data_IF_972987415676
#
_entry.id   IF_972987415676
#
_cell.length_a   1.000
_cell.length_b   1.000
_cell.length_c   1.000
_cell.angle_alpha   90.00
_cell.angle_beta   90.00
_cell.angle_gamma   90.00
#
_symmetry.space_group_name_H-M   'P 1'
#
loop_
_entity.id
_entity.type
_entity.pdbx_description
1 polymer ?
#
# COMPACT_ATOMS: atom_id res chain seq x y z
N UNK A 1 22.38 11.44 -15.46
CA UNK A 1 21.01 12.03 -15.33
C UNK A 1 20.77 12.22 -13.82
N UNK A 2 21.57 12.79 -13.54
CA UNK A 2 21.04 13.20 -11.34
C UNK A 2 19.59 13.14 -12.00
N UNK A 3 18.57 12.81 -10.85
CA UNK A 3 17.69 12.95 -10.17
C UNK A 3 17.46 14.34 -9.68
N UNK A 4 17.61 15.10 -10.45
CA UNK A 4 16.98 16.79 -10.32
C UNK A 4 15.47 15.98 -10.26
N UNK A 5 14.38 16.33 -9.30
CA UNK A 5 13.20 16.72 -9.72
C UNK A 5 12.81 17.79 -9.63
N UNK A 6 12.25 18.51 -10.52
CA UNK A 6 11.67 19.36 -10.49
C UNK A 6 10.90 19.87 -9.61
N UNK A 7 11.16 21.41 -9.00
CA UNK A 7 9.68 21.72 -7.86
C UNK A 7 8.76 21.55 -8.71
N UNK A 8 8.41 21.67 -9.89
CA UNK A 8 7.09 21.10 -10.43
C UNK A 8 6.82 20.28 -10.88
N UNK A 9 7.24 18.63 -10.50
CA UNK A 9 7.07 17.74 -10.24
C UNK A 9 6.33 17.32 -8.89
N UNK A 10 7.29 17.68 -7.52
CA UNK A 10 7.42 17.29 -6.23
C UNK A 10 5.67 18.44 -5.74
N UNK A 11 5.68 19.29 -6.59
CA UNK A 11 4.41 20.45 -6.40
C UNK A 11 3.13 19.37 -6.83
N UNK A 12 3.20 19.05 -7.92
CA UNK A 12 2.24 18.16 -8.84
C UNK A 12 1.70 16.67 -7.50
N UNK A 13 3.12 16.03 -7.39
CA UNK A 13 2.93 14.75 -6.32
C UNK A 13 2.35 15.08 -5.30
N UNK A 14 2.54 16.14 -4.41
CA UNK A 14 1.95 16.09 -3.41
C UNK A 14 0.41 16.83 -3.78
N UNK A 15 0.27 17.65 -4.24
CA UNK A 15 -1.34 18.21 -5.29
C UNK A 15 -2.20 16.76 -5.40
N UNK A 16 -1.84 16.04 -5.88
CA UNK A 16 -2.77 14.82 -6.42
C UNK A 16 -2.43 13.77 -5.07
N UNK A 17 -1.27 13.77 -4.71
CA UNK A 17 -1.37 12.42 -3.60
C UNK A 17 -1.87 13.05 -2.49
N UNK A 18 -1.85 14.16 -1.76
CA UNK A 18 -2.17 14.94 -0.61
C UNK A 18 -3.82 15.58 -0.85
N UNK A 19 -3.85 16.55 -1.84
CA UNK A 19 -4.87 17.46 -2.49
C UNK A 19 -5.98 16.42 -2.91
N UNK A 20 -5.92 15.10 -3.59
CA UNK A 20 -6.92 13.97 -3.74
C UNK A 20 -7.36 13.96 -2.59
N UNK A 21 -6.72 13.15 -2.11
CA UNK A 21 -6.83 12.50 -0.78
C UNK A 21 -7.38 12.87 0.31
N UNK A 22 -7.54 14.30 0.30
CA UNK A 22 -8.39 15.14 1.73
C UNK A 22 -9.65 15.84 0.80
N UNK A 23 -9.52 15.97 -0.27
CA UNK A 23 -10.70 16.33 -1.08
C UNK A 23 -11.73 15.33 -1.18
N UNK A 24 -11.26 14.30 -1.78
CA UNK A 24 -12.26 12.31 -1.97
C UNK A 24 -12.65 12.29 0.04
N UNK A 25 -11.56 12.66 0.94
CA UNK A 25 -11.90 12.66 2.13
C UNK A 25 -13.22 13.23 2.75
N UNK A 26 -13.26 14.79 2.31
CA UNK A 26 -14.49 15.32 2.76
C UNK A 26 -16.02 14.67 1.83
N UNK A 27 -15.62 13.83 0.60
CA UNK A 27 -17.05 12.97 0.90
C UNK A 27 -16.89 11.78 1.73
N UNK A 28 -15.54 10.92 1.55
CA UNK A 28 -15.74 10.18 2.71
C UNK A 28 -16.43 10.40 4.31
N UNK A 29 -15.89 11.90 4.96
CA UNK A 29 -16.97 12.02 6.05
C UNK A 29 -18.58 12.64 5.42
N UNK A 30 -18.32 13.07 4.77
CA UNK A 30 -20.29 13.19 4.30
C UNK A 30 -20.92 11.71 4.42
N UNK A 31 -20.01 10.72 3.55
CA UNK A 31 -20.86 9.09 3.52
C UNK A 31 -20.58 8.69 5.46
N UNK A 32 -19.94 8.81 5.53
CA UNK A 32 -19.91 8.04 7.16
C UNK A 32 -20.89 8.61 7.92
N UNK A 33 -20.77 9.80 7.65
CA UNK A 33 -21.31 11.14 8.86
C UNK A 33 -23.12 10.70 8.80
N UNK A 34 -23.59 10.39 7.20
CA UNK A 34 -24.80 9.99 7.33
C UNK A 34 -24.84 8.50 6.74
N UNK A 35 -24.27 8.04 7.27
CA UNK A 35 -24.25 6.21 7.19
C UNK A 35 -24.39 5.36 6.04
N UNK A 36 -23.94 6.16 4.97
CA UNK A 36 -23.89 5.85 3.44
C UNK A 36 -22.63 5.16 3.64
N UNK A 37 -22.47 4.29 2.35
CA UNK A 37 -20.99 3.05 1.88
C UNK A 37 -20.27 3.84 1.59
N UNK A 38 -19.00 3.95 2.44
CA UNK A 38 -17.67 4.42 1.92
C UNK A 38 -16.79 3.08 1.76
N UNK A 39 -16.91 2.00 1.66
CA UNK A 39 -16.47 0.99 1.19
C UNK A 39 -15.38 0.74 -0.09
N UNK A 40 -15.68 1.47 -1.45
CA UNK A 40 -15.24 2.15 -2.21
C UNK A 40 -13.81 3.05 -2.13
N UNK A 41 -13.79 4.03 -1.33
CA UNK A 41 -12.79 5.00 -1.63
C UNK A 41 -11.36 4.48 -0.81
N UNK A 42 -11.08 3.58 -0.07
CA UNK A 42 -9.74 3.14 0.28
C UNK A 42 -8.97 2.52 -0.58
N UNK A 43 -9.62 1.80 -1.75
CA UNK A 43 -9.09 1.24 -2.90
C UNK A 43 -8.52 2.38 -3.63
N UNK A 44 -9.81 3.25 -4.37
CA UNK A 44 -9.49 4.30 -4.25
C UNK A 44 -7.75 5.34 -4.34
N UNK A 45 -7.96 5.48 -3.09
CA UNK A 45 -7.09 5.89 -2.03
C UNK A 45 -5.50 5.81 -2.39
N UNK A 46 -5.71 4.88 -2.01
CA UNK A 46 -4.32 3.62 -3.18
C UNK A 46 -3.88 4.06 -4.00
N UNK A 47 -4.63 4.28 -4.89
CA UNK A 47 -4.03 4.53 -5.98
C UNK A 47 -3.34 6.31 -6.43
N UNK A 48 -3.47 7.20 -5.46
CA UNK A 48 -3.52 8.44 -5.63
C UNK A 48 -2.18 8.90 -5.77
N UNK A 49 -1.17 8.00 -5.04
CA UNK A 49 0.41 8.51 -5.00
C UNK A 49 1.22 8.01 -6.02
N UNK A 50 0.87 6.87 -6.83
CA UNK A 50 1.54 6.29 -8.03
C UNK A 50 0.46 7.86 -8.99
N UNK A 51 -0.60 8.02 -8.87
CA UNK A 51 -1.29 8.86 -10.29
C UNK A 51 -0.34 10.56 -10.18
N UNK A 52 -0.02 11.11 -8.94
CA UNK A 52 0.56 12.04 -8.70
C UNK A 52 2.37 11.97 -9.28
N UNK A 53 2.66 10.83 -9.54
CA UNK A 53 3.81 10.59 -10.16
C UNK A 53 3.88 10.50 -11.16
N UNK A 54 2.92 9.26 -12.20
CA UNK A 54 2.49 9.55 -13.63
C UNK A 54 2.32 11.17 -14.18
N UNK A 55 1.39 11.76 -13.62
CA UNK A 55 0.89 12.83 -13.86
C UNK A 55 2.11 13.88 -13.62
N UNK A 56 3.12 14.10 -12.55
CA UNK A 56 4.32 14.83 -12.86
C UNK A 56 4.87 14.34 -13.93
N UNK A 57 5.51 13.02 -14.01
CA UNK A 57 6.22 12.59 -15.57
C UNK A 57 5.61 12.97 -16.57
N UNK A 58 4.28 12.97 -17.04
CA UNK A 58 3.49 13.30 -18.11
C UNK A 58 3.52 14.77 -18.29
N UNK A 59 2.59 15.38 -17.52
CA UNK A 59 3.24 17.54 -17.12
C UNK A 59 4.78 17.53 -17.81
N UNK A 60 6.09 16.91 -17.40
CA UNK A 60 7.03 17.41 -17.36
C UNK A 60 8.14 16.70 -17.98
N UNK A 61 8.41 15.58 -19.06
CA UNK A 61 8.59 15.10 -19.36
C UNK A 61 7.89 14.38 -20.75
N UNK A 62 7.21 14.87 -21.28
CA UNK A 62 6.69 15.14 -22.62
C UNK A 62 6.69 14.06 -23.86
N UNK A 63 8.35 14.51 -23.94
CA UNK A 63 8.59 13.81 -25.00
C UNK A 63 9.33 12.87 -24.70
N UNK A 64 9.60 12.35 -23.48
CA UNK A 64 10.54 11.37 -23.15
C UNK A 64 9.69 9.97 -23.24
N UNK A 65 9.92 9.70 -24.79
CA UNK A 65 9.73 7.87 -25.60
C UNK A 65 9.91 6.55 -24.52
N UNK A 66 10.81 6.77 -23.74
CA UNK A 66 10.88 5.79 -22.90
C UNK A 66 9.48 5.47 -22.06
N UNK A 67 8.92 6.37 -21.82
CA UNK A 67 7.87 6.47 -21.00
C UNK A 67 6.72 5.49 -21.35
N UNK A 68 6.34 4.40 -20.40
CA UNK A 68 5.60 3.26 -20.31
C UNK A 68 3.76 3.94 -20.65
N UNK A 69 3.49 4.51 -21.45
CA UNK A 69 2.79 5.80 -21.26
C UNK A 69 1.20 5.09 -21.20
N UNK A 70 1.37 3.59 -22.41
CA UNK A 70 -0.31 2.68 -22.16
C UNK A 70 -0.22 2.27 -20.67
N UNK A 71 0.61 1.66 -19.59
CA UNK A 71 0.23 1.18 -18.17
C UNK A 71 -0.06 2.47 -17.51
N UNK A 72 0.79 3.38 -17.93
CA UNK A 72 0.63 4.86 -16.71
C UNK A 72 -1.05 5.49 -17.30
N UNK A 73 -1.49 5.13 -18.30
CA UNK A 73 -2.84 5.78 -18.81
C UNK A 73 -3.70 4.48 -18.16
N UNK A 74 -3.51 3.54 -18.09
CA UNK A 74 -4.36 2.23 -17.56
C UNK A 74 -4.49 2.91 -16.13
N UNK A 75 -3.45 3.12 -15.29
CA UNK A 75 -3.42 3.65 -13.89
C UNK A 75 -4.28 4.74 -13.38
N UNK A 76 -3.92 6.13 -14.68
CA UNK A 76 -4.91 7.05 -14.05
C UNK A 76 -6.69 6.50 -14.80
N UNK A 77 -7.01 6.15 -15.62
CA UNK A 77 -8.31 5.80 -15.81
C UNK A 77 -8.47 4.74 -15.17
N UNK A 78 -8.09 3.68 -14.67
CA UNK A 78 -8.69 3.10 -13.62
C UNK A 78 -8.51 3.67 -11.97
N UNK A 79 -7.99 4.39 -11.57
CA UNK A 79 -7.97 5.35 -10.45
C UNK A 79 -9.35 6.45 -10.84
N UNK A 80 -9.75 7.07 -11.78
CA UNK A 80 -10.22 8.05 -11.99
C UNK A 80 -11.90 6.93 -12.32
N UNK A 81 -12.02 5.64 -12.34
CA UNK A 81 -13.41 4.76 -12.63
C UNK A 81 -13.30 4.88 -11.37
N UNK A 82 -12.75 4.58 -9.83
CA UNK A 82 -12.71 4.27 -8.66
C UNK A 82 -13.38 4.99 -8.44
N UNK A 83 -12.61 6.45 -8.31
CA UNK A 83 -13.00 7.54 -7.42
C UNK A 83 -14.73 7.87 -8.27
N UNK A 84 -15.04 8.07 -9.36
CA UNK A 84 -16.71 8.11 -9.59
C UNK A 84 -17.12 6.72 -8.89
N UNK A 85 -16.43 5.45 -8.65
CA UNK A 85 -17.37 4.37 -7.82
C UNK A 85 -17.66 5.40 -6.25
N UNK A 86 -16.41 5.37 -5.85
CA UNK A 86 -16.35 6.28 -4.16
C UNK A 86 -17.66 6.99 -4.43
N UNK A 87 -17.45 8.31 -5.34
CA UNK A 87 -19.16 8.96 -5.08
C UNK A 87 -19.98 8.82 -5.04
N UNK A 88 -20.35 7.70 -6.07
CA UNK A 88 -21.31 7.16 -6.39
C UNK A 88 -22.15 6.63 -5.44
N UNK A 89 -21.34 5.64 -3.96
CA UNK A 89 -21.47 4.78 -3.15
C UNK A 89 -21.93 5.98 -1.93
N UNK A 90 -21.95 7.14 -2.09
CA UNK A 90 -22.63 7.94 -1.04
C UNK A 90 -23.91 8.42 -2.40
N UNK A 91 -23.89 8.50 -3.30
CA UNK A 91 -25.12 9.58 -3.71
C UNK A 91 -26.38 8.45 -3.93
N UNK A 92 -26.38 6.91 -3.94
CA UNK A 92 -27.00 5.90 -4.15
C UNK A 92 -27.34 5.02 -2.85
N UNK A 93 -28.47 4.25 -3.06
CA UNK A 93 -28.43 3.87 -1.41
C UNK A 93 -27.42 2.29 -1.57
N UNK A 94 -26.97 2.04 -0.59
CA UNK A 94 -26.56 0.52 -0.30
C UNK A 94 -27.29 -0.39 -0.93
N UNK A 95 -27.16 -1.77 -1.21
CA UNK A 95 -27.63 -2.94 -1.52
C UNK A 95 -26.86 -3.93 -1.03
N UNK A 96 -27.06 -4.84 -0.09
CA UNK A 96 -26.58 -6.15 0.51
C UNK A 96 -27.16 -7.00 -0.82
N UNK A 97 -25.75 -7.59 -1.47
CA UNK A 97 -25.71 -8.71 -1.78
C UNK A 97 -25.08 -9.98 -1.46
N UNK A 98 -26.05 -11.13 -1.80
CA UNK A 98 -25.53 -12.50 -0.77
C UNK A 98 -24.46 -13.32 -1.73
N UNK A 99 -23.09 -13.32 -1.15
CA UNK A 99 -22.08 -14.07 -1.93
C UNK A 99 -22.33 -15.46 -1.05
N UNK A 100 -22.04 -16.54 -1.28
CA UNK A 100 -21.97 -17.74 -0.21
C UNK A 100 -22.45 -17.53 0.96
N UNK A 101 -23.80 -17.03 1.04
CA UNK A 101 -24.34 -16.91 2.33
C UNK A 101 -23.67 -15.70 3.27
N UNK A 102 -23.15 -15.09 2.58
CA UNK A 102 -22.27 -13.85 3.81
C UNK A 102 -22.88 -12.65 2.81
N UNK A 103 -23.70 -11.64 3.28
CA UNK A 103 -23.88 -10.12 3.05
C UNK A 103 -22.72 -9.63 3.11
N UNK A 104 -22.53 -9.10 1.84
CA UNK A 104 -21.75 -7.68 1.19
C UNK A 104 -22.17 -6.83 0.25
N UNK A 105 -21.68 -5.46 1.06
CA UNK A 105 -21.70 -4.12 0.08
C UNK A 105 -21.81 -4.76 -1.53
N UNK A 106 -22.88 -4.17 -1.88
CA UNK A 106 -22.45 -3.59 -3.37
C UNK A 106 -21.28 -3.16 -3.97
N UNK A 107 -21.10 -2.13 -3.55
CA UNK A 107 -20.02 -1.03 -3.67
C UNK A 107 -18.75 -2.05 -3.37
N UNK A 108 -18.39 -2.52 -2.32
CA UNK A 108 -17.44 -2.82 -2.12
C UNK A 108 -16.95 -4.44 -3.03
N UNK A 109 -18.10 -4.96 -3.47
CA UNK A 109 -17.77 -6.04 -4.56
C UNK A 109 -17.59 -5.03 -5.60
N UNK A 110 -18.22 -4.45 -6.14
CA UNK A 110 -18.29 -3.74 -7.64
C UNK A 110 -16.72 -3.43 -7.42
N UNK A 111 -16.32 -2.62 -6.70
CA UNK A 111 -14.75 -1.78 -6.70
C UNK A 111 -13.53 -3.62 -6.48
N UNK A 112 -14.06 -4.41 -5.66
CA UNK A 112 -13.13 -5.55 -5.57
C UNK A 112 -13.12 -5.80 -7.28
N UNK A 113 -14.21 -5.95 -8.24
CA UNK A 113 -14.34 -6.44 -9.54
C UNK A 113 -13.22 -5.84 -10.41
N UNK A 114 -13.57 -4.17 -9.75
CA UNK A 114 -13.24 -3.23 -10.73
C UNK A 114 -11.35 -3.27 -10.59
N UNK A 115 -10.92 -3.41 -9.21
CA UNK A 115 -9.65 -3.74 -8.96
C UNK A 115 -9.13 -5.26 -9.67
N UNK A 116 -9.86 -6.26 -9.68
CA UNK A 116 -9.19 -7.07 -10.40
C UNK A 116 -9.11 -6.97 -12.14
N UNK A 117 -10.45 -6.39 -12.50
CA UNK A 117 -9.95 -6.07 -14.21
C UNK A 117 -9.23 -5.27 -14.65
N UNK A 118 -8.90 -4.02 -13.59
CA UNK A 118 -7.68 -3.17 -13.57
C UNK A 118 -6.28 -3.60 -13.57
N UNK A 119 -6.41 -4.44 -12.84
CA UNK A 119 -4.88 -5.16 -12.65
C UNK A 119 -4.58 -5.83 -13.48
N UNK A 120 -5.33 -6.35 -14.49
CA UNK A 120 -5.25 -7.65 -15.41
C UNK A 120 -4.66 -7.13 -16.41
N UNK A 121 -5.53 -6.05 -16.59
CA UNK A 121 -5.72 -5.01 -18.09
C UNK A 121 -3.95 -4.05 -17.85
N UNK A 122 -4.10 -3.85 -17.04
CA UNK A 122 -2.57 -3.17 -16.55
C UNK A 122 -1.46 -3.78 -16.82
N UNK A 123 -1.87 -5.15 -16.25
CA UNK A 123 -0.73 -5.95 -16.55
C UNK A 123 -0.20 -6.27 -18.31
N UNK A 124 -1.16 -6.37 -18.69
CA UNK A 124 -0.97 -6.40 -20.48
C UNK A 124 -0.33 -5.09 -20.81
N UNK A 125 -0.67 -3.91 -20.39
CA UNK A 125 -0.22 -3.11 -20.98
C UNK A 125 1.19 -2.82 -20.37
N UNK A 126 1.52 -3.53 -18.85
CA UNK A 126 2.65 -3.50 -18.24
C UNK A 126 3.80 -4.28 -19.21
N UNK A 127 3.51 -5.26 -19.96
CA UNK A 127 3.83 -6.35 -20.67
C UNK A 127 4.08 -5.49 -21.69
N UNK A 128 3.18 -5.62 -22.38
CA UNK A 128 3.54 -5.04 -23.89
C UNK A 128 4.51 -3.57 -23.87
N UNK A 129 4.69 -3.04 -22.73
CA UNK A 129 5.47 -1.95 -22.71
C UNK A 129 6.98 -2.44 -22.60
N UNK A 130 7.28 -3.32 -22.96
CA UNK A 130 8.69 -3.93 -22.97
C UNK A 130 9.72 -3.83 -21.98
N UNK A 131 10.82 -4.57 -22.61
CA UNK A 131 11.57 -4.00 -21.17
C UNK A 131 12.47 -2.62 -21.00
N UNK A 132 12.80 -2.12 -22.04
CA UNK A 132 12.98 -0.76 -21.83
C UNK A 132 12.84 -0.03 -21.43
N UNK A 133 11.34 0.16 -21.40
CA UNK A 133 10.28 1.52 -21.25
C UNK A 133 10.25 1.10 -19.59
N UNK A 134 9.69 -0.49 -19.20
CA UNK A 134 9.85 -0.64 -17.40
C UNK A 134 11.01 -0.20 -17.18
N UNK A 135 12.32 -0.41 -17.61
CA UNK A 135 13.80 -0.40 -16.67
C UNK A 135 13.81 1.00 -16.64
N UNK A 136 13.60 2.41 -18.12
CA UNK A 136 13.92 3.79 -17.60
C UNK A 136 13.02 4.05 -16.28
N UNK A 137 11.70 3.43 -16.07
CA UNK A 137 10.83 3.70 -14.96
C UNK A 137 11.03 3.51 -13.45
N UNK A 138 11.98 2.55 -13.81
CA UNK A 138 12.07 1.91 -12.47
C UNK A 138 11.02 0.28 -12.03
N UNK A 139 10.48 -0.05 -13.01
CA UNK A 139 9.47 -0.71 -13.57
C UNK A 139 9.87 -2.33 -13.88
N UNK A 140 11.19 -2.61 -13.77
CA UNK A 140 11.98 -3.79 -14.10
C UNK A 140 12.91 -4.42 -12.72
N UNK A 141 12.24 -5.76 -13.14
CA UNK A 141 12.56 -6.56 -11.47
C UNK A 141 14.01 -6.57 -11.59
N UNK A 142 14.41 -6.69 -10.31
CA UNK A 142 16.13 -6.88 -10.19
C UNK A 142 16.67 -7.39 -8.73
N UNK A 143 17.57 -7.99 -9.02
CA UNK A 143 18.09 -8.53 -7.63
C UNK A 143 17.40 -9.68 -7.83
N UNK A 144 17.15 -10.26 -8.11
CA UNK A 144 16.09 -11.42 -7.64
C UNK A 144 16.44 -12.23 -6.20
N UNK A 145 17.47 -13.24 -5.84
CA UNK A 145 17.80 -13.56 -4.69
C UNK A 145 18.01 -12.94 -3.55
N UNK A 146 18.12 -11.15 -3.66
CA UNK A 146 17.96 -10.46 -2.38
C UNK A 146 16.13 -10.00 -2.30
N UNK A 147 15.73 -10.41 -3.47
CA UNK A 147 13.89 -10.15 -3.69
C UNK A 147 13.45 -10.91 -2.70
N UNK A 148 13.25 -12.22 -3.38
CA UNK A 148 13.17 -13.45 -2.53
C UNK A 148 13.38 -13.52 -0.89
N UNK A 149 14.64 -13.07 -0.58
CA UNK A 149 15.10 -13.32 0.80
C UNK A 149 14.03 -12.11 1.39
N UNK A 150 14.11 -11.04 0.94
CA UNK A 150 13.15 -10.12 1.62
C UNK A 150 12.03 -10.30 2.12
N UNK A 151 11.07 -10.68 0.77
CA UNK A 151 9.73 -11.46 1.01
C UNK A 151 9.54 -12.60 2.11
N UNK A 152 10.71 -13.53 2.20
CA UNK A 152 10.53 -14.29 3.10
C UNK A 152 11.14 -14.06 4.46
N UNK A 153 11.95 -13.24 4.46
CA UNK A 153 12.21 -12.27 5.73
C UNK A 153 10.98 -11.63 6.41
N UNK A 154 10.18 -10.93 5.57
CA UNK A 154 9.20 -10.50 5.80
C UNK A 154 7.28 -11.51 6.39
N UNK A 155 7.65 -12.33 5.89
CA UNK A 155 6.73 -13.51 5.80
C UNK A 155 6.88 -14.00 7.24
N UNK A 156 8.60 -14.44 7.66
CA UNK A 156 8.73 -15.05 8.88
C UNK A 156 8.73 -13.78 10.01
N UNK A 157 8.91 -12.66 9.82
CA UNK A 157 9.04 -11.40 10.75
C UNK A 157 7.73 -11.42 11.10
N UNK A 158 6.77 -11.15 9.78
CA UNK A 158 5.15 -11.12 10.48
C UNK A 158 4.32 -12.42 10.77
N UNK A 159 4.75 -13.45 10.87
CA UNK A 159 4.22 -14.67 11.56
C UNK A 159 5.26 -14.74 12.77
N UNK A 160 6.47 -14.66 13.04
CA UNK A 160 6.44 -14.24 14.77
C UNK A 160 6.08 -12.79 15.41
N UNK A 161 5.81 -11.93 14.63
CA UNK A 161 4.73 -10.92 15.36
C UNK A 161 3.62 -11.16 15.94
N UNK A 162 2.70 -11.86 14.56
CA UNK A 162 1.63 -12.31 14.93
C UNK A 162 1.95 -13.56 16.10
N UNK A 163 2.23 -14.36 16.16
CA UNK A 163 2.52 -15.33 17.33
C UNK A 163 2.77 -14.66 18.68
N UNK A 164 3.59 -13.59 18.76
CA UNK A 164 3.92 -13.23 19.88
C UNK A 164 2.90 -12.09 20.54
N UNK A 165 2.21 -11.18 19.57
CA UNK A 165 0.47 -10.80 20.04
C UNK A 165 -0.62 -11.90 20.51
N UNK A 166 -0.46 -13.00 19.51
CA UNK A 166 -1.26 -14.15 20.38
C UNK A 166 -1.06 -14.21 21.42
N UNK A 167 -0.01 -14.33 21.90
CA UNK A 167 0.50 -14.99 22.83
C UNK A 167 0.33 -14.14 24.28
N UNK A 168 1.05 -12.99 24.07
CA UNK A 168 1.10 -11.28 24.96
C UNK A 168 -0.97 -11.48 25.20
N UNK A 169 -1.49 -11.63 24.29
CA UNK A 169 -2.93 -11.44 24.56
C UNK A 169 -3.35 -12.46 25.16
N UNK A 170 -2.87 -13.37 25.25
CA UNK A 170 -3.73 -14.31 26.07
C UNK A 170 -4.55 -15.84 25.09
N UNK A 171 -4.72 -14.83 23.61
CA UNK A 171 -5.42 -15.46 22.54
C UNK A 171 -5.02 -16.92 21.75
N UNK A 172 -3.62 -17.47 22.42
CA UNK A 172 -3.28 -18.69 21.79
C UNK A 172 -3.99 -19.82 21.43
N UNK A 173 -5.12 -20.05 22.03
CA UNK A 173 -5.93 -21.07 21.64
C UNK A 173 -6.66 -20.77 20.07
N UNK A 174 -7.14 -19.60 20.21
CA UNK A 174 -7.57 -19.12 18.98
C UNK A 174 -6.29 -19.03 17.59
N UNK A 175 -5.04 -18.78 17.58
CA UNK A 175 -4.04 -19.40 17.14
C UNK A 175 -3.95 -20.76 16.60
N UNK A 176 -4.12 -21.65 17.61
CA UNK A 176 -4.41 -23.18 17.55
C UNK A 176 -5.51 -23.47 16.30
N UNK A 177 -6.90 -22.74 16.90
CA UNK A 177 -7.95 -22.86 16.06
C UNK A 177 -8.06 -22.16 14.64
N UNK A 178 -7.16 -21.41 14.19
CA UNK A 178 -6.58 -20.81 12.65
C UNK A 178 -5.78 -21.88 11.94
N UNK A 179 -4.39 -22.37 12.72
CA UNK A 179 -4.03 -22.81 11.66
C UNK A 179 -4.56 -24.59 12.04
N UNK A 180 -5.76 -25.38 12.73
CA UNK A 180 -6.15 -26.14 12.51
C UNK A 180 -7.32 -26.40 11.02
N UNK A 181 -8.05 -24.86 10.61
CA UNK A 181 -8.81 -24.91 9.71
C UNK A 181 -7.49 -24.63 8.28
N UNK A 182 -9.07 -25.60 7.59
CA UNK A 182 -8.24 -26.18 5.98
C UNK A 182 -8.22 -24.53 5.49
N UNK A 183 -9.54 -23.60 5.11
CA UNK A 183 -9.27 -22.40 4.75
C UNK A 183 -8.35 -21.45 4.64
N UNK A 184 -7.41 -21.17 6.18
CA UNK A 184 -6.18 -21.04 6.53
C UNK A 184 -5.18 -20.93 5.53
N UNK A 185 -4.80 -22.16 5.36
CA UNK A 185 -4.24 -23.06 4.15
C UNK A 185 -4.54 -22.55 2.67
N UNK A 186 -5.44 -22.96 2.88
CA UNK A 186 -6.15 -22.39 1.07
C UNK A 186 -6.17 -20.88 0.76
N UNK A 187 -6.08 -20.35 1.70
CA UNK A 187 -5.94 -18.87 1.52
C UNK A 187 -4.71 -18.18 1.15
N UNK A 188 -3.77 -18.97 2.31
CA UNK A 188 -1.78 -18.86 2.12
C UNK A 188 -1.75 -19.58 0.52
N UNK A 189 -2.29 -19.81 0.44
CA UNK A 189 -1.96 -20.91 -1.14
C UNK A 189 -2.12 -19.86 -2.23
N UNK A 190 -2.94 -19.05 -2.29
CA UNK A 190 -4.00 -18.53 -2.82
C UNK A 190 -3.54 -16.81 -3.61
N UNK A 191 -2.60 -16.43 -2.13
CA UNK A 191 -1.81 -15.38 -2.20
C UNK A 191 -1.07 -15.09 -3.23
N UNK A 192 0.04 -16.15 -3.77
CA UNK A 192 0.38 -15.76 -5.14
C UNK A 192 -0.44 -15.32 -6.61
N UNK A 193 -1.76 -15.99 -6.91
CA UNK A 193 -2.19 -15.67 -7.85
C UNK A 193 -3.38 -14.12 -7.66
N UNK A 194 -3.76 -14.07 -6.08
CA UNK A 194 -4.40 -12.97 -5.76
C UNK A 194 -3.20 -11.64 -5.68
N UNK A 195 -2.36 -11.96 -5.38
CA UNK A 195 -1.22 -10.73 -6.22
C UNK A 195 -1.57 -10.09 -7.37
N UNK A 196 -1.56 -11.21 -8.55
CA UNK A 196 -1.64 -10.56 -9.64
C UNK A 196 -3.25 -10.16 -10.52
N UNK A 197 -4.04 -10.71 -9.38
CA UNK A 197 -5.70 -10.16 -9.46
C UNK A 197 -5.66 -8.67 -8.77
N UNK A 198 -4.87 -8.06 -7.52
CA UNK A 198 -4.87 -7.02 -6.96
C UNK A 198 -3.53 -6.02 -6.98
N UNK A 199 -2.63 -6.27 -7.41
CA UNK A 199 -1.49 -5.69 -7.49
C UNK A 199 -1.40 -4.09 -7.83
N UNK A 200 -2.58 -3.29 -8.29
CA UNK A 200 -2.76 -2.48 -8.75
C UNK A 200 -2.55 -1.30 -8.16
N UNK A 201 -3.35 -1.74 -6.69
CA UNK A 201 -4.25 -0.92 -5.70
C UNK A 201 -2.65 -0.85 -4.90
N UNK A 202 -1.68 -1.54 -4.66
CA UNK A 202 -0.22 -1.89 -3.86
C UNK A 202 0.89 -0.98 -4.46
N UNK A 203 0.80 -1.33 -6.12
CA UNK A 203 1.64 -0.25 -6.75
C UNK A 203 0.95 1.45 -6.95
N UNK A 204 -0.03 1.10 -6.85
CA UNK A 204 -0.39 2.71 -6.71
C UNK A 204 0.13 3.69 -5.76
N UNK A 205 0.09 2.98 -4.36
CA UNK A 205 0.86 3.55 -3.29
C UNK A 205 2.34 3.94 -3.35
N UNK A 206 3.16 1.82 -3.34
CA UNK A 206 4.73 2.23 -3.08
C UNK A 206 5.34 3.04 -4.48
N UNK A 207 4.43 2.99 -5.48
CA UNK A 207 5.39 4.01 -7.03
C UNK A 207 5.71 5.20 -6.36
N UNK A 208 4.31 5.89 -5.59
CA UNK A 208 4.67 7.35 -4.84
C UNK A 208 5.86 7.23 -3.84
N UNK A 209 5.47 6.45 -2.87
CA UNK A 209 6.27 6.55 -1.80
C UNK A 209 7.90 5.70 -2.09
N UNK A 210 8.10 4.48 -2.03
CA UNK A 210 9.03 4.07 -2.30
C UNK A 210 9.75 4.61 -3.54
N UNK A 211 9.23 4.34 -4.37
CA UNK A 211 9.78 4.19 -5.73
C UNK A 211 10.26 6.25 -5.75
N UNK A 212 9.46 7.15 -5.91
CA UNK A 212 9.68 8.33 -5.73
C UNK A 212 9.88 9.33 -4.56
N UNK A 213 9.07 9.32 -3.76
CA UNK A 213 9.44 10.44 -2.23
C UNK A 213 10.43 9.91 -1.79
N UNK A 214 10.72 8.48 -1.02
CA UNK A 214 11.49 7.99 0.08
C UNK A 214 13.25 8.88 -0.48
N UNK A 215 13.55 8.63 -2.05
CA UNK A 215 14.91 8.71 -2.36
C UNK A 215 14.98 10.27 -2.47
N UNK A 216 14.37 11.06 -2.51
CA UNK A 216 13.96 12.56 -2.53
C UNK A 216 14.09 13.30 -1.27
N UNK A 217 13.61 12.32 -0.55
CA UNK A 217 13.31 12.30 1.56
C UNK A 217 14.84 12.38 2.23
N UNK A 218 15.40 10.20 1.79
CA UNK A 218 16.63 10.53 2.34
C UNK A 218 17.84 11.56 1.64
N UNK A 219 18.07 12.12 0.28
CA UNK A 219 18.71 13.08 -0.57
C UNK A 219 18.61 14.34 0.57
N UNK A 220 17.30 14.74 0.88
CA UNK A 220 17.51 16.24 1.03
C UNK A 220 17.31 16.00 3.13
N UNK A 221 17.27 15.06 3.64
CA UNK A 221 16.77 15.12 5.05
C UNK A 221 17.78 14.44 6.08
N UNK A 222 19.18 13.69 5.37
CA UNK A 222 19.70 12.48 5.52
C UNK A 222 18.99 10.92 5.26
N UNK A 223 19.70 9.79 5.14
CA UNK A 223 19.13 8.63 5.31
C UNK A 223 17.84 7.61 5.68
N UNK A 224 18.32 8.42 7.26
CA UNK A 224 17.62 7.56 8.56
C UNK A 224 16.25 8.79 8.51
N UNK A 225 16.54 9.82 8.47
CA UNK A 225 15.43 10.58 8.81
C UNK A 225 14.31 10.88 7.60
N UNK A 226 15.30 10.84 6.24
CA UNK A 226 14.52 10.68 5.25
C UNK A 226 13.36 9.74 5.48
N UNK A 227 14.07 8.29 6.05
CA UNK A 227 12.58 7.23 6.00
C UNK A 227 11.55 7.14 7.37
N UNK A 228 11.88 8.10 8.43
CA UNK A 228 11.20 8.39 9.30
C UNK A 228 9.77 9.33 8.90
N UNK A 229 10.71 9.97 8.23
CA UNK A 229 9.63 11.29 7.81
C UNK A 229 9.25 10.72 6.68
N UNK A 230 9.57 9.87 5.67
CA UNK A 230 8.31 9.11 4.51
C UNK A 230 7.56 8.67 5.79
N UNK A 231 7.64 7.34 6.33
CA UNK A 231 6.67 6.98 7.54
C UNK A 231 5.47 7.81 8.04
N UNK A 232 6.04 8.87 8.15
CA UNK A 232 5.26 10.08 8.97
C UNK A 232 4.26 10.61 7.92
N UNK A 233 4.35 11.02 6.61
CA UNK A 233 3.89 11.02 5.89
C UNK A 233 2.83 10.40 4.99
N UNK A 234 3.20 9.15 4.84
CA UNK A 234 2.74 7.97 4.39
C UNK A 234 1.32 7.82 5.84
N UNK A 235 1.81 8.03 7.13
CA UNK A 235 0.93 7.85 7.93
C UNK A 235 0.06 8.69 8.32
N UNK A 236 0.25 10.33 7.79
CA UNK A 236 -0.69 11.56 7.73
C UNK A 236 -1.10 11.38 6.57
N UNK A 237 -1.09 10.48 5.60
CA UNK A 237 -1.94 10.43 4.33
C UNK A 237 -3.30 9.34 4.75
N UNK A 238 -3.09 8.60 5.72
CA UNK A 238 -4.55 7.98 5.95
C UNK A 238 -5.26 8.63 6.90
N UNK A 239 -4.92 9.68 7.60
CA UNK A 239 -6.14 10.06 8.16
C UNK A 239 -7.43 10.02 7.99
N UNK A 240 -8.06 10.73 6.73
CA UNK A 240 -9.03 10.54 6.10
C UNK A 240 -9.87 9.36 6.19
N UNK A 241 -9.30 8.21 5.72
CA UNK A 241 -9.56 6.47 5.92
C UNK A 241 -9.66 6.28 7.13
N UNK A 242 -8.59 6.44 8.40
CA UNK A 242 -8.85 5.92 9.59
C UNK A 242 -10.02 6.17 10.42
N UNK A 243 -10.25 7.98 9.86
CA UNK A 243 -11.57 8.45 10.67
C UNK A 243 -12.62 8.32 9.97
N UNK A 244 -13.00 7.89 9.20
CA UNK A 244 -14.02 7.44 8.15
C UNK A 244 -14.18 6.37 7.74
N UNK A 245 -13.24 5.43 8.05
CA UNK A 245 -13.65 3.99 7.53
C UNK A 245 -13.49 2.93 8.56
N UNK A 246 -11.93 3.08 8.60
CA UNK A 246 -11.54 1.76 9.72
C UNK A 246 -11.91 1.87 11.11
N UNK A 247 -12.04 3.14 11.47
CA UNK A 247 -12.40 3.22 13.14
C UNK A 247 -13.55 4.98 12.92
N UNK A 248 -14.08 4.72 12.53
CA UNK A 248 -15.02 5.92 12.62
C UNK A 248 -15.31 6.34 14.07
N UNK A 249 -15.75 5.28 15.11
CA UNK A 249 -15.89 5.83 16.19
C UNK A 249 -14.88 6.10 17.37
N UNK A 250 -13.50 5.84 16.86
CA UNK A 250 -12.09 5.69 17.44
C UNK A 250 -10.88 6.43 16.08
N UNK A 251 -11.24 7.25 15.76
CA UNK A 251 -10.55 7.93 14.33
C UNK A 251 -9.02 8.12 14.92
N UNK A 252 -8.80 8.70 16.63
CA UNK A 252 -7.48 9.75 16.86
C UNK A 252 -7.14 8.23 17.21
N UNK A 253 -7.58 6.80 17.75
CA UNK A 253 -6.47 5.70 18.37
C UNK A 253 -6.10 5.09 17.05
N UNK A 254 -7.04 4.72 15.92
CA UNK A 254 -6.74 4.40 14.60
C UNK A 254 -5.64 5.38 14.11
N UNK A 255 -5.58 6.24 14.23
CA UNK A 255 -4.90 7.13 13.38
C UNK A 255 -3.16 7.52 13.98
N UNK A 256 -3.18 7.48 15.45
CA UNK A 256 -1.80 6.98 16.22
C UNK A 256 -1.34 5.38 16.09
N UNK A 257 -2.47 4.48 15.82
CA UNK A 257 -2.09 2.62 15.55
C UNK A 257 -1.38 2.82 14.10
N UNK A 258 -2.46 3.69 12.97
CA UNK A 258 -1.61 3.51 11.38
C UNK A 258 -0.46 4.55 11.98
N UNK A 259 -0.12 5.21 12.30
CA UNK A 259 0.90 5.86 12.60
C UNK A 259 2.11 5.89 12.49
N UNK A 260 2.46 4.27 13.88
CA UNK A 260 3.15 3.15 14.20
C UNK A 260 3.50 2.52 13.52
N UNK A 261 2.06 1.81 12.86
CA UNK A 261 2.16 1.09 11.84
C UNK A 261 3.27 1.73 10.20
N UNK A 262 3.25 2.94 9.55
CA UNK A 262 3.48 3.18 8.70
C UNK A 262 4.97 3.51 9.20
N UNK A 263 5.36 4.14 10.06
CA UNK A 263 6.81 4.39 10.60
C UNK A 263 7.19 3.05 10.34
N UNK A 264 7.08 2.12 11.55
CA UNK A 264 7.85 0.80 12.10
C UNK A 264 8.10 -0.29 9.99
N UNK A 265 6.73 -0.49 9.87
CA UNK A 265 6.88 -1.07 8.37
C UNK A 265 7.48 -0.15 7.27
N UNK A 266 7.39 1.22 7.17
CA UNK A 266 8.49 2.05 6.25
C UNK A 266 9.57 1.99 6.62
N UNK A 267 10.18 2.12 7.42
CA UNK A 267 11.51 1.35 7.70
C UNK A 267 11.92 0.04 7.37
N UNK A 268 11.18 -0.82 7.18
CA UNK A 268 11.38 -2.34 6.73
C UNK A 268 11.62 -1.92 5.17
N UNK A 269 10.01 -1.79 4.48
CA UNK A 269 10.14 -1.24 3.02
C UNK A 269 11.38 -0.43 2.85
N UNK A 270 11.68 0.25 3.58
CA UNK A 270 13.05 1.32 2.95
C UNK A 270 14.19 0.43 2.87
N UNK A 271 14.03 -0.60 3.98
CA UNK A 271 15.22 -1.49 4.26
C UNK A 271 15.29 -2.06 2.61
N UNK A 272 14.20 -3.42 3.07
CA UNK A 272 14.24 -4.07 1.04
C UNK A 272 13.97 -3.57 0.16
N UNK A 273 13.75 -2.33 -0.32
CA UNK A 273 13.88 -1.19 -1.65
C UNK A 273 15.26 -1.37 -1.66
N UNK A 274 15.69 -0.82 -0.59
CA UNK A 274 17.54 -0.53 -0.92
C UNK A 274 18.36 -1.68 -1.06
N UNK A 275 17.86 -2.51 -0.27
CA UNK A 275 18.81 -4.17 -0.85
C UNK A 275 18.28 -4.54 -2.31
N UNK A 276 17.73 -4.66 -2.00
CA UNK A 276 16.89 -4.83 -3.50
C UNK A 276 16.55 -3.85 -4.96
N UNK A 277 16.83 -3.01 -4.78
CA UNK A 277 16.53 -1.66 -5.96
C UNK A 277 15.21 -1.83 -7.15
N UNK A 278 14.10 -2.99 -6.41
CA UNK A 278 13.91 -3.29 -7.06
C UNK A 278 11.52 -3.07 -6.23
N UNK A 279 11.35 -1.86 -6.98
CA UNK A 279 9.92 -1.44 -6.61
C UNK A 279 8.99 -2.48 -6.13
N UNK A 280 9.16 -3.92 -6.93
CA UNK A 280 7.81 -4.82 -6.80
C UNK A 280 8.17 -5.21 -5.29
N UNK A 281 9.25 -5.66 -4.86
CA UNK A 281 9.68 -6.07 -3.13
C UNK A 281 8.54 -5.09 -2.29
N UNK A 282 8.46 -4.19 -2.26
CA UNK A 282 7.80 -3.47 -1.50
C UNK A 282 6.39 -3.47 -1.65
N UNK A 283 6.00 -3.51 -3.13
CA UNK A 283 4.76 -4.05 -3.76
C UNK A 283 4.31 -5.26 -3.08
N UNK A 284 4.75 -6.41 -3.52
CA UNK A 284 4.66 -7.51 -2.42
C UNK A 284 4.49 -7.32 -1.17
N UNK A 285 5.35 -6.67 -0.90
CA UNK A 285 5.07 -6.83 0.97
C UNK A 285 4.31 -6.24 1.49
N UNK A 286 3.50 -4.92 0.72
CA UNK A 286 2.61 -4.33 1.23
C UNK A 286 1.15 -4.96 0.84
N UNK A 287 1.37 -5.81 -0.29
CA UNK A 287 -0.01 -6.88 -0.59
C UNK A 287 -0.10 -7.62 0.35
N UNK A 288 1.58 -8.22 1.43
CA UNK A 288 0.98 -9.43 2.22
C UNK A 288 0.55 -9.00 3.98
N UNK A 289 0.96 -7.41 3.78
CA UNK A 289 0.68 -6.72 5.27
C UNK A 289 -0.67 -7.09 4.98
N UNK A 290 -1.40 -6.42 4.30
CA UNK A 290 -2.92 -5.81 3.81
C UNK A 290 -3.27 -7.43 3.84
N UNK A 291 -3.41 -8.33 2.71
CA UNK A 291 -3.89 -9.60 2.90
C UNK A 291 -3.65 -10.86 3.46
N UNK A 292 -2.55 -10.46 4.33
CA UNK A 292 -2.36 -11.53 6.03
C UNK A 292 -3.56 -11.08 6.91
N UNK A 293 -4.04 -9.96 7.04
CA UNK A 293 -5.00 -9.24 7.99
C UNK A 293 -6.14 -10.55 7.88
N UNK A 294 -7.27 -10.69 7.04
CA UNK A 294 -8.10 -11.36 6.96
C UNK A 294 -7.97 -12.99 7.06
N UNK A 295 -6.33 -13.57 6.86
CA UNK A 295 -5.95 -14.78 6.85
C UNK A 295 -5.81 -14.79 8.63
N UNK A 296 -5.06 -13.81 9.28
CA UNK A 296 -4.75 -14.49 10.49
C UNK A 296 -5.85 -13.78 11.73
N UNK A 297 -6.82 -12.86 10.94
CA UNK A 297 -7.79 -12.63 12.01
C UNK A 297 -9.01 -13.82 11.96
N UNK A 298 -8.86 -14.91 10.51
CA UNK A 298 -9.84 -15.45 10.36
C UNK A 298 -10.86 -14.89 10.07
N UNK A 299 -11.05 -13.68 9.42
CA UNK A 299 -12.52 -13.09 9.53
C UNK A 299 -12.22 -12.56 7.63
N UNK A 300 -12.46 -13.80 6.81
CA UNK A 300 -12.63 -13.72 5.30
C UNK A 300 -13.42 -12.32 4.68
N UNK A 301 -14.24 -11.78 5.63
CA UNK A 301 -14.92 -10.44 4.71
C UNK A 301 -14.01 -9.69 4.15
N UNK A 302 -14.81 -9.16 3.00
CA UNK A 302 -13.98 -7.63 2.59
C UNK A 302 -13.50 -6.39 3.30
N UNK A 303 -15.00 -6.23 3.82
CA UNK A 303 -14.88 -5.31 4.86
C UNK A 303 -14.21 -5.50 6.17
N UNK A 304 -13.21 -6.54 6.78
CA UNK A 304 -12.59 -7.05 7.70
C UNK A 304 -11.71 -5.57 8.23
N UNK A 305 -11.15 -4.59 7.36
CA UNK A 305 -10.57 -3.70 7.82
C UNK A 305 -11.46 -2.29 8.04
N UNK A 306 -12.95 -2.70 8.18
CA UNK A 306 -13.86 -1.98 8.75
C UNK A 306 -14.40 -1.85 10.16
N UNK A 307 -14.71 -0.81 10.31
CA UNK A 307 -14.91 -0.33 11.97
C UNK A 307 -14.44 -0.98 12.79
N UNK A 308 -12.91 -1.38 12.90
CA UNK A 308 -12.04 -2.18 13.87
C UNK A 308 -12.21 -1.19 15.38
N UNK A 309 -12.33 -2.18 16.37
CA UNK A 309 -12.17 -1.86 17.67
C UNK A 309 -10.91 -2.01 18.17
N UNK A 310 -10.14 -0.32 18.07
CA UNK A 310 -9.16 -0.17 18.92
C UNK A 310 -8.83 0.85 20.12
N UNK A 311 -8.25 0.78 20.85
CA UNK A 311 -8.25 1.76 22.29
C UNK A 311 -6.77 1.52 22.50
N UNK A 312 -6.61 2.56 22.95
CA UNK A 312 -5.50 3.34 23.69
C UNK A 312 -4.28 2.63 24.47
N UNK A 313 -4.95 1.25 25.15
CA UNK A 313 -4.28 0.70 26.03
C UNK A 313 -3.47 -0.25 25.09
N UNK A 314 -4.04 -0.67 23.63
CA UNK A 314 -3.44 -1.07 22.81
C UNK A 314 -2.40 -0.63 22.03
N UNK A 315 -2.01 0.53 21.96
CA UNK A 315 -0.94 1.53 21.37
C UNK A 315 0.17 0.89 21.93
N UNK A 316 0.43 1.09 23.10
CA UNK A 316 2.36 1.01 23.47
C UNK A 316 2.95 -0.69 23.00
N UNK A 317 1.66 -1.76 23.16
CA UNK A 317 2.27 -2.67 22.96
C UNK A 317 2.35 -3.13 21.67
N UNK A 318 1.48 -2.47 20.92
CA UNK A 318 1.45 -2.34 19.12
C UNK A 318 3.01 -1.55 19.02
N UNK A 319 2.96 -0.25 19.76
CA UNK A 319 4.49 0.37 18.91
C UNK A 319 5.68 -1.19 19.91
N UNK A 320 5.87 -1.40 20.56
CA UNK A 320 7.14 -2.13 21.21
C UNK A 320 6.79 -3.29 20.27
N UNK A 321 5.79 -4.53 19.38
CA UNK A 321 5.94 -5.20 18.66
C UNK A 321 6.56 -4.87 17.31
N UNK A 322 6.17 -3.65 17.08
CA UNK A 322 6.16 -3.54 15.66
C UNK A 322 7.50 -2.78 15.66
N UNK A 323 8.14 -1.91 16.43
CA UNK A 323 9.58 -1.83 16.61
C UNK A 323 10.58 -2.86 16.88
N UNK A 324 10.33 -3.99 17.65
CA UNK A 324 11.11 -4.96 17.47
C UNK A 324 11.10 -5.69 16.79
N UNK A 325 10.34 -5.93 15.50
CA UNK A 325 9.99 -7.16 13.93
C UNK A 325 10.44 -5.65 12.95
N UNK A 326 10.63 -4.67 13.21
CA UNK A 326 10.56 -3.87 11.97
C UNK A 326 11.43 -2.55 12.13
N UNK A 327 11.35 -1.71 13.30
CA UNK A 327 12.37 -0.83 13.73
C UNK A 327 14.00 -0.80 13.91
N UNK A 328 14.49 -2.13 14.31
CA UNK A 328 15.76 -2.36 14.35
C UNK A 328 16.26 -2.10 12.61
N UNK A 329 15.98 -2.31 11.30
CA UNK A 329 16.07 -2.13 10.43
C UNK A 329 16.68 -1.15 9.93
N UNK A 330 16.38 -0.07 11.04
CA UNK A 330 16.54 1.58 10.58
C UNK A 330 18.58 1.46 10.87
N UNK A 331 19.09 1.11 11.25
CA UNK A 331 20.43 0.82 11.52
C UNK A 331 21.34 0.13 10.51
N UNK A 332 20.52 -0.67 9.93
CA UNK A 332 21.14 -1.70 8.81
C UNK A 332 21.82 -0.84 7.08
N UNK A 333 22.64 -1.15 7.24
CA UNK A 333 23.64 -0.36 5.97
C UNK A 333 22.56 -0.73 4.61
N UNK A 334 21.86 -1.34 4.02
CA UNK A 334 21.25 -1.67 2.82
C UNK A 334 20.20 -0.40 3.01
N UNK A 335 19.93 0.20 4.14
CA UNK A 335 18.61 1.94 3.99
C UNK A 335 19.68 2.87 3.46
N UNK A 336 21.43 2.78 3.26
CA UNK A 336 21.68 3.93 3.33
C UNK A 336 21.94 3.80 1.59
N UNK A 337 21.62 2.28 0.56
CA UNK A 337 22.34 2.52 -0.93
C UNK A 337 21.53 3.13 -1.97
N UNK A 338 21.07 4.64 -1.74
CA UNK A 338 21.20 5.34 -2.71
C UNK A 338 22.05 6.35 -2.84
N UNK A 339 23.54 6.53 -3.23
CA UNK A 339 23.82 7.25 -4.16
C UNK A 339 24.57 7.15 -5.31
N UNK A 340 25.34 5.95 -5.02
CA UNK A 340 25.97 5.42 -5.93
C UNK A 340 25.08 5.09 -7.32
N UNK A 341 24.85 6.38 -8.26
CA UNK A 341 24.53 6.00 -9.48
C UNK A 341 25.47 4.91 -9.96
N UNK A 342 24.35 3.72 -10.88
CA UNK A 342 24.72 3.05 -11.81
C UNK A 342 25.94 3.76 -12.79
N UNK A 343 27.04 4.29 -12.33
CA UNK A 343 28.30 4.85 -13.23
C UNK A 343 29.04 3.30 -12.98
N UNK A 344 29.60 2.68 -14.55
CA UNK A 344 30.36 2.15 -14.67
C UNK A 344 30.11 0.41 -14.20
N UNK A 345 29.32 -0.19 -14.97
CA UNK A 345 29.80 -1.81 -15.35
C UNK A 345 29.24 -1.92 -16.80
N UNK A 346 29.64 -1.33 -17.41
CA UNK A 346 29.98 -1.94 -19.01
C UNK A 346 31.31 -1.78 -18.91
N UNK A 347 31.94 -2.91 -19.20
CA UNK A 347 32.54 -3.80 -19.62
C UNK A 347 32.44 -5.07 -19.52
#
# INVERSE_FOLDING_TARGET
MEFETSKKQLKIFFLVAFGVTYFMGLFMWYGSANHMDVSAFPNAQMMYPACGVILAYGLTKKNDLNMPRGFFRCVLLFTAVLMIVSILSILLPDELIMITATPVSLWSFLTQILVVIGSLVSLVFFIAAGSVKRKAYGLKWRNAKSSIFCILLFLGLYLLRTLLSYTISGQFEQMVLLVKNPMTWISLGTLPINFFLVFLAFFGEEYGWRYYLQPLFQKRFGVRNGVILLGVIWGLWHLPVDFFYYSPDAGLVAAVAQQITCITLGIFFAYAYGKTRNIWVPVILHFLNNNLIPIISGNYSPDVLQDQQLTWGMLPMALLINALFFGGFILSKHINCQFETDKYSSS
#
